data_IF_177966806057
#
_entry.id   IF_177966806057
#
_cell.length_a   1.000
_cell.length_b   1.000
_cell.length_c   1.000
_cell.angle_alpha   90.00
_cell.angle_beta   90.00
_cell.angle_gamma   90.00
#
_symmetry.space_group_name_H-M   'P 1'
#
loop_
_entity.id
_entity.type
_entity.pdbx_description
1 polymer ?
#
# COMPACT_ATOMS: atom_id res chain seq x y z
N UNK A 1 -7.77 23.00 12.23
CA UNK A 1 -8.35 21.60 12.62
C UNK A 1 -7.92 20.90 10.87
N UNK A 2 -6.44 20.05 10.87
CA UNK A 2 -6.54 19.54 9.54
C UNK A 2 -7.32 17.81 9.38
N UNK A 3 -8.47 18.50 8.91
CA UNK A 3 -9.16 17.07 8.35
C UNK A 3 -8.29 16.38 7.43
N UNK A 4 -7.56 15.51 8.23
CA UNK A 4 -6.64 14.58 7.29
C UNK A 4 -7.66 13.54 6.84
N UNK A 5 -7.80 13.39 5.54
CA UNK A 5 -8.85 13.06 4.65
C UNK A 5 -7.94 11.34 4.99
N UNK A 6 -7.97 10.29 5.66
CA UNK A 6 -7.45 9.12 6.14
C UNK A 6 -9.03 8.33 5.15
N UNK A 7 -8.39 7.53 4.01
CA UNK A 7 -9.14 6.71 3.03
C UNK A 7 -9.39 5.33 4.47
N UNK A 8 -10.61 4.69 4.57
CA UNK A 8 -10.23 3.44 5.05
C UNK A 8 -9.57 2.40 4.58
N UNK A 9 -9.48 2.33 3.52
CA UNK A 9 -8.24 1.72 2.45
C UNK A 9 -6.96 1.92 2.27
N UNK A 10 -6.53 3.29 3.09
CA UNK A 10 -5.12 4.26 3.29
C UNK A 10 -4.51 3.42 4.33
N UNK A 11 -4.17 2.33 4.03
CA UNK A 11 -3.65 1.79 5.33
C UNK A 11 -1.92 2.02 5.73
N UNK A 12 -1.46 2.11 6.55
CA UNK A 12 0.32 2.62 6.85
C UNK A 12 0.25 1.06 7.28
N UNK A 13 1.74 0.44 7.02
CA UNK A 13 2.20 -0.38 7.24
C UNK A 13 2.08 -1.02 8.34
N UNK A 14 2.71 -0.19 9.57
CA UNK A 14 2.67 -0.88 10.89
C UNK A 14 1.25 -0.90 11.49
N UNK A 15 -0.19 -0.25 11.04
CA UNK A 15 -1.43 -0.46 10.63
C UNK A 15 -2.02 -1.92 9.96
N UNK A 16 -1.08 -2.02 9.66
CA UNK A 16 -1.59 -3.14 8.38
C UNK A 16 -1.08 -4.77 9.11
N UNK A 17 -0.10 -4.43 9.58
CA UNK A 17 0.87 -5.60 10.10
C UNK A 17 0.48 -6.15 11.64
N UNK A 18 0.11 -4.66 12.42
CA UNK A 18 -0.82 -5.23 13.63
C UNK A 18 -2.11 -5.69 13.23
N UNK A 19 -3.09 -5.22 12.29
CA UNK A 19 -4.78 -5.40 11.93
C UNK A 19 -4.51 -6.77 11.53
N UNK A 20 -3.53 -7.47 10.79
CA UNK A 20 -3.82 -8.65 10.44
C UNK A 20 -2.87 -9.81 11.13
N UNK A 21 -1.97 -9.29 12.55
CA UNK A 21 -1.48 -10.09 13.19
C UNK A 21 -0.55 -10.55 12.54
N UNK A 22 0.33 -9.80 11.39
CA UNK A 22 1.59 -10.25 10.33
C UNK A 22 2.49 -10.33 11.37
N UNK A 23 3.62 -11.26 11.14
CA UNK A 23 4.96 -11.09 12.22
C UNK A 23 5.86 -10.31 11.37
N UNK A 24 6.64 -9.44 12.97
CA UNK A 24 7.67 -8.25 12.46
C UNK A 24 8.26 -8.67 11.51
N UNK A 25 8.93 -10.29 11.61
CA UNK A 25 9.65 -10.90 10.51
C UNK A 25 9.17 -10.69 9.45
N UNK A 26 8.11 -10.61 8.59
CA UNK A 26 7.81 -10.73 7.54
C UNK A 26 7.24 -9.52 7.34
N UNK A 27 7.96 -8.28 7.69
CA UNK A 27 7.50 -6.82 7.42
C UNK A 27 8.40 -6.41 5.92
N UNK A 28 9.71 -7.15 5.88
CA UNK A 28 10.18 -6.62 4.65
C UNK A 28 9.65 -7.46 3.55
N UNK A 29 9.05 -8.87 3.34
CA UNK A 29 8.35 -8.80 2.45
C UNK A 29 7.05 -8.53 1.95
N UNK A 30 5.94 -7.60 2.95
CA UNK A 30 5.00 -7.29 3.01
C UNK A 30 5.06 -5.73 2.21
N UNK A 31 6.28 -5.37 2.59
CA UNK A 31 6.74 -3.88 2.19
C UNK A 31 7.17 -4.00 0.70
N UNK A 32 8.08 -5.03 0.77
CA UNK A 32 8.43 -5.12 -1.08
C UNK A 32 7.08 -5.24 -1.83
N UNK A 33 6.01 -6.56 -1.41
CA UNK A 33 4.68 -6.78 -1.82
C UNK A 33 3.74 -5.18 -2.43
N UNK A 34 4.07 -4.78 -1.33
CA UNK A 34 3.24 -3.22 -1.63
C UNK A 34 4.08 -2.81 -2.66
N UNK A 35 5.12 -2.03 -2.58
CA UNK A 35 5.71 -1.49 -3.57
C UNK A 35 5.73 -2.24 -4.63
N UNK A 36 5.68 -3.60 -5.15
CA UNK A 36 5.14 -4.02 -6.41
C UNK A 36 3.94 -3.93 -7.13
N UNK A 37 2.94 -3.89 -5.73
CA UNK A 37 1.63 -3.98 -6.52
C UNK A 37 1.14 -2.70 -6.66
N UNK A 38 2.00 -1.31 -6.27
CA UNK A 38 1.80 -0.16 -6.46
C UNK A 38 2.68 0.45 -7.60
N UNK A 39 3.93 -0.21 -8.02
CA UNK A 39 4.53 -0.03 -9.64
C UNK A 39 3.50 -0.74 -10.50
N UNK A 40 2.78 -1.87 -10.86
CA UNK A 40 2.00 -2.37 -11.39
C UNK A 40 0.64 -1.56 -11.76
N UNK A 41 0.26 -1.35 -10.39
CA UNK A 41 -0.98 -0.23 -10.62
C UNK A 41 -0.53 1.13 -11.77
N UNK A 42 0.49 1.78 -11.26
CA UNK A 42 0.98 2.76 -11.97
C UNK A 42 1.04 2.83 -13.33
N UNK A 43 1.85 1.44 -13.89
CA UNK A 43 2.08 1.08 -14.97
C UNK A 43 1.26 0.52 -15.97
N UNK A 44 0.18 0.25 -15.58
CA UNK A 44 -1.42 0.11 -16.15
C UNK A 44 -2.04 1.10 -15.93
N UNK A 45 -2.07 2.42 -15.28
CA UNK A 45 -2.87 3.42 -15.46
C UNK A 45 -1.77 4.13 -16.61
N UNK A 46 -0.72 4.07 -16.31
CA UNK A 46 0.25 5.29 -17.43
C UNK A 46 -0.10 4.69 -18.69
N UNK A 47 -0.01 3.28 -19.40
CA UNK A 47 0.15 2.48 -20.34
C UNK A 47 -2.09 2.80 -20.61
N UNK A 48 -2.88 2.55 -19.96
CA UNK A 48 -3.95 2.47 -20.30
C UNK A 48 -4.69 4.26 -20.73
N UNK A 49 -3.89 5.29 -20.03
CA UNK A 49 -4.50 6.66 -19.71
C UNK A 49 -3.57 7.62 -20.99
N UNK A 50 -2.72 7.09 -21.39
CA UNK A 50 -1.53 7.69 -22.15
C UNK A 50 -1.82 7.44 -23.77
N UNK A 51 -3.28 6.63 -24.11
CA UNK A 51 -3.69 6.35 -25.43
C UNK A 51 -4.90 7.23 -25.48
#
# INVERSE_FOLDING_TARGET
MEKKIKSDYYTDLDETLKKYGIPEEAKDDVDETMQCIEDMILYFTMTTLSN
#
